data_IF_461703786186
#
_entry.id   IF_461703786186
#
_cell.length_a   1.000
_cell.length_b   1.000
_cell.length_c   1.000
_cell.angle_alpha   90.00
_cell.angle_beta   90.00
_cell.angle_gamma   90.00
#
_symmetry.space_group_name_H-M   'P 1'
#
loop_
_entity.id
_entity.type
_entity.pdbx_description
1 polymer ?
#
# COMPACT_ATOMS: atom_id res chain seq x y z
N UNK A 1 2.70 16.96 -15.40
CA UNK A 1 4.13 15.79 -15.01
C UNK A 1 3.43 14.66 -14.62
N UNK A 2 4.07 13.75 -15.78
CA UNK A 2 3.20 12.17 -15.66
C UNK A 2 3.54 11.41 -14.71
N UNK A 3 2.78 11.09 -14.08
CA UNK A 3 2.36 10.60 -12.31
C UNK A 3 2.54 9.16 -12.62
N UNK A 4 2.63 7.78 -11.98
CA UNK A 4 1.97 6.31 -12.33
C UNK A 4 1.80 5.97 -10.52
N UNK A 5 0.00 5.50 -10.39
CA UNK A 5 -0.29 5.15 -9.44
C UNK A 5 0.21 3.62 -9.48
N UNK A 6 1.03 2.92 -8.45
CA UNK A 6 1.56 1.26 -8.60
C UNK A 6 0.70 0.84 -7.44
N UNK A 7 -0.19 -0.19 -7.79
CA UNK A 7 -0.66 -1.00 -7.21
C UNK A 7 -0.79 -2.76 -6.80
N UNK A 8 -0.29 -2.56 -5.45
CA UNK A 8 0.04 -4.02 -5.13
C UNK A 8 -1.34 -4.61 -5.26
N UNK A 9 -1.60 -5.69 -5.61
CA UNK A 9 -3.16 -6.53 -5.83
C UNK A 9 -3.00 -8.23 -6.00
N UNK A 10 -1.46 -8.15 -6.24
CA UNK A 10 -1.01 -9.87 -6.30
C UNK A 10 -1.95 -10.71 -5.07
N UNK A 11 -1.86 -10.00 -4.27
CA UNK A 11 -2.92 -10.84 -2.43
C UNK A 11 -4.35 -10.82 -3.11
N UNK A 12 -4.37 -10.48 -3.51
CA UNK A 12 -6.14 -9.85 -4.06
C UNK A 12 -7.04 -11.15 -3.88
N UNK A 13 -8.01 -11.12 -3.46
CA UNK A 13 -8.84 -12.57 -2.87
C UNK A 13 -8.00 -13.46 -2.80
N UNK A 14 -6.58 -13.84 -1.92
CA UNK A 14 -5.73 -14.52 -1.69
C UNK A 14 -6.80 -15.05 -0.15
N UNK A 15 -7.40 -14.18 0.85
CA UNK A 15 -8.52 -14.00 2.08
C UNK A 15 -9.65 -14.80 1.73
N UNK A 16 -10.15 -15.01 0.41
CA UNK A 16 -11.32 -14.82 -0.31
C UNK A 16 -11.69 -15.81 -1.01
N UNK A 17 -10.96 -16.97 -1.28
CA UNK A 17 -10.91 -17.46 -2.52
C UNK A 17 -10.33 -17.32 -4.09
N UNK A 18 -10.10 -15.88 -3.98
CA UNK A 18 -10.44 -16.06 -5.47
C UNK A 18 -11.00 -14.38 -6.20
N UNK A 19 -10.19 -13.90 -7.19
CA UNK A 19 -10.77 -12.49 -6.79
C UNK A 19 -12.15 -12.12 -7.42
N UNK A 20 -12.64 -13.37 -7.98
CA UNK A 20 -14.16 -13.39 -8.01
C UNK A 20 -14.93 -13.06 -6.51
N UNK A 21 -14.66 -13.13 -5.64
CA UNK A 21 -15.10 -13.46 -4.15
C UNK A 21 -14.51 -11.80 -3.67
N UNK A 22 -14.16 -10.89 -4.24
CA UNK A 22 -13.66 -9.92 -3.35
C UNK A 22 -15.15 -8.92 -3.38
N UNK A 23 -14.96 -8.28 -2.46
CA UNK A 23 -16.30 -7.86 -1.86
C UNK A 23 -16.41 -6.50 -2.40
N UNK A 24 -17.69 -6.22 -2.82
CA UNK A 24 -18.84 -4.84 -2.98
C UNK A 24 -18.87 -3.83 -2.10
N UNK A 25 -18.32 -2.96 -2.07
CA UNK A 25 -18.88 -2.18 -0.57
C UNK A 25 -19.61 -0.74 -0.61
N UNK A 26 -18.89 -0.81 -2.19
CA UNK A 26 -19.25 0.71 -2.28
C UNK A 26 -21.24 0.60 -2.91
N UNK A 27 -22.10 2.03 -3.23
CA UNK A 27 -23.45 1.91 -3.59
C UNK A 27 -23.76 1.05 -4.69
N UNK A 28 -22.70 1.22 -5.56
CA UNK A 28 -22.56 0.64 -7.03
C UNK A 28 -21.77 -0.56 -7.09
N UNK A 29 -21.52 -0.68 -6.20
CA UNK A 29 -20.79 -2.06 -6.37
C UNK A 29 -19.40 -2.16 -6.13
N UNK A 30 -19.05 -0.74 -6.02
CA UNK A 30 -17.38 -0.82 -6.84
C UNK A 30 -16.33 -1.47 -5.49
N UNK A 31 -15.37 -1.87 -5.51
CA UNK A 31 -14.56 -1.95 -4.38
C UNK A 31 -13.32 -1.32 -4.06
N UNK A 32 -12.81 -1.32 -2.96
CA UNK A 32 -11.63 -0.33 -1.92
C UNK A 32 -10.97 -0.04 -2.87
N UNK A 33 -10.00 -0.69 -3.96
CA UNK A 33 -8.98 -0.47 -5.06
C UNK A 33 -9.55 0.60 -5.69
N UNK A 34 -10.99 1.04 -6.10
CA UNK A 34 -12.14 1.86 -7.03
C UNK A 34 -11.52 3.07 -6.54
N UNK A 35 -11.61 3.60 -5.66
CA UNK A 35 -12.11 4.88 -4.63
C UNK A 35 -10.69 5.38 -4.65
N UNK A 36 -9.07 4.41 -4.70
CA UNK A 36 -8.34 4.54 -4.21
C UNK A 36 -7.27 4.77 -5.67
N UNK A 37 -8.01 4.24 -7.07
CA UNK A 37 -7.64 4.87 -8.01
C UNK A 37 -8.51 5.85 -8.70
N UNK A 38 -9.70 6.08 -8.18
CA UNK A 38 -10.75 7.12 -8.33
C UNK A 38 -10.14 8.84 -7.94
N UNK A 39 -9.59 8.46 -6.39
CA UNK A 39 -8.96 10.11 -6.02
C UNK A 39 -7.85 9.75 -6.91
N UNK A 40 -6.90 8.64 -7.20
CA UNK A 40 -5.51 8.93 -8.07
C UNK A 40 -5.45 9.95 -9.35
N UNK A 41 -6.35 9.66 -10.32
CA UNK A 41 -6.83 10.37 -11.54
C UNK A 41 -7.64 11.45 -11.23
N UNK A 42 -7.99 11.88 -10.17
CA UNK A 42 -8.47 13.30 -9.53
C UNK A 42 -7.25 14.28 -8.71
N UNK A 43 -6.43 13.08 -8.61
CA UNK A 43 -4.94 14.46 -7.81
C UNK A 43 -4.08 14.15 -9.18
N UNK A 44 -4.44 13.67 -10.61
CA UNK A 44 -3.61 14.21 -11.55
C UNK A 44 -2.76 13.00 -12.00
N UNK A 45 -2.77 11.43 -11.24
CA UNK A 45 -2.16 10.73 -11.99
C UNK A 45 -2.99 9.79 -13.36
N UNK A 46 -1.83 9.91 -14.32
CA UNK A 46 -2.46 9.72 -15.57
C UNK A 46 -1.91 8.23 -16.04
N UNK A 47 -1.46 7.79 -14.84
CA UNK A 47 -1.43 6.03 -15.06
C UNK A 47 -1.58 5.17 -13.88
N UNK A 48 -2.20 3.96 -14.44
CA UNK A 48 -2.23 3.15 -13.54
C UNK A 48 -1.32 1.50 -13.78
N UNK A 49 -0.72 1.21 -12.68
CA UNK A 49 0.14 -0.15 -12.78
C UNK A 49 -1.04 -1.16 -11.73
N UNK A 50 -1.25 -2.18 -12.29
CA UNK A 50 -1.53 -3.38 -11.43
C UNK A 50 -0.65 -4.02 -11.02
N UNK A 51 0.00 -4.42 -10.18
CA UNK A 51 0.87 -5.71 -9.72
C UNK A 51 0.20 -6.56 -8.73
N UNK A 52 -0.48 -8.07 -10.22
CA UNK A 52 -0.98 -9.00 -10.08
C UNK A 52 -0.62 -10.17 -9.79
N UNK A 53 -1.17 -11.88 -9.92
CA UNK A 53 -0.40 -13.05 -10.59
C UNK A 53 -1.17 -12.87 -11.96
N UNK A 54 -0.41 -13.56 -12.77
CA UNK A 54 -0.59 -13.87 -14.35
C UNK A 54 -1.95 -14.66 -14.35
N UNK A 55 -2.21 -15.93 -13.06
CA UNK A 55 -4.11 -16.16 -13.34
C UNK A 55 -5.05 -15.11 -13.07
N UNK A 56 -4.73 -14.08 -12.74
CA UNK A 56 -5.84 -13.25 -12.06
C UNK A 56 -6.14 -12.11 -13.33
N UNK A 57 -5.47 -12.46 -14.20
CA UNK A 57 -5.58 -11.31 -15.43
C UNK A 57 -6.97 -10.94 -15.91
N UNK A 58 -7.66 -11.73 -16.01
CA UNK A 58 -8.79 -12.35 -16.80
C UNK A 58 -9.59 -11.52 -15.49
N UNK A 59 -9.67 -12.51 -14.51
CA UNK A 59 -10.68 -11.99 -13.28
C UNK A 59 -10.88 -10.20 -13.35
N UNK A 60 -9.50 -10.10 -13.16
CA UNK A 60 -9.40 -8.35 -12.72
C UNK A 60 -9.81 -7.83 -13.87
N UNK A 61 -9.53 -7.84 -14.86
CA UNK A 61 -10.08 -6.93 -16.36
C UNK A 61 -11.73 -6.87 -16.40
N UNK A 62 -11.88 -7.97 -16.12
CA UNK A 62 -13.76 -8.58 -16.17
C UNK A 62 -14.27 -7.96 -15.09
N UNK A 63 -13.60 -7.81 -13.87
CA UNK A 63 -14.18 -6.95 -12.62
C UNK A 63 -14.24 -5.45 -12.89
N UNK A 64 -13.38 -4.94 -12.91
CA UNK A 64 -12.96 -3.61 -13.06
C UNK A 64 -12.11 -3.10 -13.99
N UNK A 65 -11.08 -3.84 -14.74
CA UNK A 65 -10.12 -3.06 -15.17
C UNK A 65 -10.31 -2.70 -16.53
N UNK A 66 -11.04 -3.14 -17.64
CA UNK A 66 -12.25 -2.95 -18.33
C UNK A 66 -12.83 -1.78 -18.20
N UNK A 67 -13.84 -1.80 -17.36
CA UNK A 67 -15.02 -0.80 -16.69
C UNK A 67 -14.08 0.65 -16.60
N UNK A 68 -12.80 1.00 -15.82
CA UNK A 68 -12.38 1.52 -15.71
C UNK A 68 -11.58 2.40 -17.05
N UNK A 69 -11.02 1.60 -17.97
CA UNK A 69 -10.22 1.82 -19.32
C UNK A 69 -11.37 2.87 -20.28
N UNK A 70 -12.54 2.04 -20.48
CA UNK A 70 -13.88 2.20 -21.09
C UNK A 70 -14.24 3.75 -20.44
N UNK A 71 -14.54 4.13 -19.42
CA UNK A 71 -14.97 5.25 -18.73
C UNK A 71 -13.91 6.37 -18.02
N UNK A 72 -13.06 5.90 -18.47
CA UNK A 72 -11.52 7.05 -18.28
C UNK A 72 -10.94 7.45 -19.28
N UNK A 73 -10.87 6.63 -20.08
CA UNK A 73 -9.57 6.75 -20.97
C UNK A 73 -8.46 6.42 -20.79
N UNK A 74 -8.28 6.07 -19.24
CA UNK A 74 -6.94 5.79 -19.08
C UNK A 74 -6.64 4.28 -19.58
N UNK A 75 -5.31 4.14 -19.56
CA UNK A 75 -4.69 2.45 -19.51
C UNK A 75 -4.30 1.90 -18.56
N UNK A 76 -4.62 1.07 -17.97
CA UNK A 76 -4.30 0.11 -16.97
C UNK A 76 -2.61 -0.65 -17.31
N UNK A 77 -1.96 -0.37 -17.13
CA UNK A 77 -0.69 -1.41 -17.16
C UNK A 77 -0.65 -2.76 -16.54
N UNK A 78 -0.78 -3.62 -16.51
CA UNK A 78 -0.52 -5.11 -16.25
C UNK A 78 1.19 -5.52 -15.96
N UNK A 79 1.13 -4.95 -14.01
CA UNK A 79 2.53 -6.23 -13.93
C UNK A 79 2.49 -7.19 -13.42
N UNK A 80 3.42 -8.69 -13.66
CA UNK A 80 3.21 -9.67 -13.00
C UNK A 80 4.26 -10.21 -11.62
N UNK A 81 3.46 -10.67 -10.57
CA UNK A 81 4.58 -10.68 -9.77
C UNK A 81 4.65 -12.05 -9.38
N UNK A 82 6.00 -12.65 -9.85
CA UNK A 82 5.80 -14.55 -9.82
C UNK A 82 7.08 -14.58 -9.07
N UNK A 83 7.82 -15.75 -8.60
CA UNK A 83 8.25 -15.92 -7.59
C UNK A 83 9.59 -16.12 -8.43
N UNK A 84 9.76 -16.66 -9.72
CA UNK A 84 10.98 -16.57 -10.79
C UNK A 84 11.74 -14.86 -10.92
N UNK A 85 10.68 -14.19 -10.55
CA UNK A 85 11.65 -12.40 -10.90
C UNK A 85 12.67 -12.31 -10.00
N UNK A 86 13.72 -11.74 -10.08
CA UNK A 86 14.39 -11.24 -9.36
C UNK A 86 15.49 -12.18 -9.09
N UNK A 87 15.04 -13.29 -8.70
CA UNK A 87 16.22 -14.70 -8.10
C UNK A 87 16.94 -15.05 -8.63
N UNK A 88 17.35 -14.68 -9.69
CA UNK A 88 18.19 -15.26 -10.22
C UNK A 88 19.72 -16.23 -9.51
N UNK A 89 20.02 -15.61 -8.42
CA UNK A 89 21.06 -15.31 -7.31
C UNK A 89 20.89 -17.19 -6.94
N UNK A 90 19.28 -17.54 -6.53
CA UNK A 90 18.62 -18.49 -5.87
C UNK A 90 17.25 -18.57 -6.47
N UNK A 91 17.46 -20.10 -7.76
CA UNK A 91 16.54 -20.48 -8.38
C UNK A 91 15.82 -21.17 -7.73
N UNK A 92 16.13 -22.01 -6.83
CA UNK A 92 14.97 -22.69 -6.02
C UNK A 92 13.90 -21.94 -5.02
N UNK A 93 13.46 -20.08 -5.56
CA UNK A 93 12.34 -19.77 -4.70
C UNK A 93 11.66 -19.59 -5.98
N UNK A 94 12.08 -20.06 -7.35
CA UNK A 94 11.13 -19.91 -8.00
C UNK A 94 9.88 -20.99 -7.68
N UNK A 95 9.72 -21.92 -6.32
CA UNK A 95 8.35 -22.37 -6.29
C UNK A 95 8.43 -22.47 -4.95
N UNK A 96 8.56 -21.40 -4.66
CA UNK A 96 8.21 -20.42 -3.37
C UNK A 96 6.84 -20.16 -3.65
N UNK A 97 5.90 -19.98 -2.34
CA UNK A 97 4.13 -20.53 -2.10
C UNK A 97 3.93 -19.24 -1.48
N UNK A 98 4.91 -18.48 -0.58
CA UNK A 98 4.48 -17.10 -0.04
C UNK A 98 5.34 -16.07 -0.99
N UNK A 99 4.60 -14.93 -0.97
CA UNK A 99 5.44 -13.85 -1.86
C UNK A 99 6.60 -13.40 -1.23
N UNK A 100 7.52 -13.33 -2.16
CA UNK A 100 8.85 -12.52 -1.55
C UNK A 100 8.64 -11.26 -1.11
N UNK A 101 7.49 -10.61 -0.83
CA UNK A 101 7.37 -9.06 -0.02
C UNK A 101 6.88 -7.83 -0.87
N UNK A 102 7.00 -6.82 -0.66
CA UNK A 102 6.25 -5.45 -1.30
C UNK A 102 7.18 -5.47 -2.02
N UNK A 103 9.04 -4.67 -1.44
CA UNK A 103 9.73 -4.71 -2.63
C UNK A 103 9.58 -5.45 -3.77
N UNK A 104 9.73 -6.87 -3.93
CA UNK A 104 9.85 -7.83 -4.76
C UNK A 104 8.34 -7.35 -5.53
N UNK A 105 7.12 -6.89 -4.94
CA UNK A 105 5.91 -6.56 -5.74
C UNK A 105 6.28 -5.46 -6.59
N UNK A 106 6.74 -4.22 -6.10
CA UNK A 106 7.31 -3.14 -7.42
C UNK A 106 7.93 -3.28 -8.08
N UNK A 107 9.33 -4.07 -7.62
CA UNK A 107 9.97 -4.65 -8.62
C UNK A 107 9.97 -5.39 -9.65
N UNK A 108 8.69 -6.25 -9.55
CA UNK A 108 8.20 -6.52 -10.82
C UNK A 108 7.14 -6.21 -11.79
N UNK A 109 6.82 -4.50 -11.49
CA UNK A 109 6.81 -3.38 -11.94
C UNK A 109 7.88 -2.86 -12.63
N UNK A 110 8.82 -2.77 -12.72
CA UNK A 110 10.12 -1.87 -13.18
C UNK A 110 9.73 -1.60 -14.46
N UNK A 111 9.62 -2.48 -15.51
CA UNK A 111 9.45 -2.68 -17.06
C UNK A 111 8.49 -1.70 -17.55
N UNK A 112 7.73 -1.31 -16.60
CA UNK A 112 6.32 -0.46 -17.20
C UNK A 112 6.49 0.90 -16.14
N UNK A 113 7.34 1.33 -15.19
CA UNK A 113 6.74 2.59 -14.39
C UNK A 113 8.49 3.46 -14.89
N UNK A 114 7.71 4.55 -15.36
CA UNK A 114 8.68 5.25 -16.14
C UNK A 114 8.58 6.45 -15.94
N UNK A 115 8.10 6.70 -14.97
CA UNK A 115 7.24 8.53 -14.42
C UNK A 115 7.59 8.44 -12.87
N UNK A 116 7.33 9.50 -11.81
CA UNK A 116 7.47 9.53 -10.34
C UNK A 116 6.33 8.78 -10.15
N UNK A 117 6.37 7.58 -9.33
CA UNK A 117 5.06 6.69 -8.62
C UNK A 117 5.29 6.79 -7.24
N UNK A 118 3.54 6.50 -7.11
CA UNK A 118 3.24 6.21 -5.73
C UNK A 118 2.45 4.84 -5.79
N UNK A 119 3.19 3.98 -4.23
CA UNK A 119 3.13 2.78 -4.19
C UNK A 119 1.75 2.63 -3.13
N UNK A 120 1.02 1.86 -3.50
CA UNK A 120 -0.37 1.59 -2.32
C UNK A 120 -0.54 0.00 -2.32
N UNK A 121 -1.50 -0.46 -1.22
CA UNK A 121 -2.21 -1.74 -1.41
C UNK A 121 -3.17 -1.57 -2.08
N UNK A 122 -4.01 -2.68 -2.46
CA UNK A 122 -5.35 -3.03 -2.74
C UNK A 122 -6.22 -3.04 -2.49
N UNK A 123 -6.22 -3.49 -0.74
CA UNK A 123 -7.23 -3.71 -0.16
C UNK A 123 -7.58 -2.54 1.05
N UNK A 124 -6.94 -1.67 0.67
CA UNK A 124 -7.12 -0.61 1.58
C UNK A 124 -7.45 0.51 0.69
N UNK A 125 -8.53 1.56 1.56
CA UNK A 125 -8.95 2.69 1.55
C UNK A 125 -8.12 3.69 2.47
N UNK A 126 -7.86 5.04 1.31
CA UNK A 126 -6.96 5.78 1.52
C UNK A 126 -6.96 7.32 1.52
N UNK A 127 -8.33 7.85 1.49
CA UNK A 127 -8.93 8.69 1.52
C UNK A 127 -8.33 9.76 0.50
N UNK A 128 -8.84 10.79 0.02
CA UNK A 128 -9.10 11.77 -0.97
C UNK A 128 -7.41 13.00 -0.55
N UNK A 129 -7.25 13.10 0.29
CA UNK A 129 -6.40 14.43 0.88
C UNK A 129 -5.24 13.41 0.84
N UNK A 130 -5.13 12.25 1.41
CA UNK A 130 -3.72 11.15 0.92
C UNK A 130 -3.23 10.97 -0.13
N UNK A 131 -4.12 10.99 -1.64
CA UNK A 131 -3.79 10.96 -2.65
C UNK A 131 -3.25 12.07 -3.10
N UNK A 132 -3.91 13.56 -3.04
CA UNK A 132 -3.87 14.43 -3.28
C UNK A 132 -2.38 14.94 -2.79
N UNK A 133 -2.15 14.63 -1.37
CA UNK A 133 -0.29 15.22 -0.79
C UNK A 133 0.58 14.39 -1.46
N UNK A 134 0.16 13.23 -2.10
CA UNK A 134 1.37 12.37 -2.51
C UNK A 134 1.89 13.14 -3.90
N UNK A 135 0.64 12.94 -4.82
CA UNK A 135 0.07 13.77 -6.02
C UNK A 135 1.17 14.96 -6.10
N UNK A 136 0.89 15.97 -5.16
CA UNK A 136 1.79 17.31 -4.88
C UNK A 136 3.16 17.03 -4.45
N UNK A 137 3.71 15.74 -4.05
CA UNK A 137 5.26 15.87 -3.75
C UNK A 137 5.78 15.10 -4.98
N UNK A 138 5.30 14.36 -5.36
CA UNK A 138 6.16 13.42 -6.54
C UNK A 138 6.81 14.23 -7.40
N UNK A 139 6.45 15.64 -8.26
CA UNK A 139 7.21 16.05 -8.66
C UNK A 139 8.38 16.78 -8.15
N UNK A 140 8.31 16.85 -7.15
CA UNK A 140 9.44 17.62 -6.27
C UNK A 140 10.28 16.06 -5.72
N UNK A 141 10.39 15.11 -6.02
CA UNK A 141 11.44 13.95 -5.96
C UNK A 141 12.22 13.97 -6.95
N UNK A 142 13.67 14.03 -6.97
CA UNK A 142 14.82 14.65 -7.51
C UNK A 142 15.86 13.46 -7.94
N UNK A 143 15.68 12.61 -7.09
CA UNK A 143 15.80 11.68 -7.45
C UNK A 143 16.20 10.19 -6.42
N UNK A 144 17.04 9.02 -6.69
CA UNK A 144 16.31 7.52 -5.86
C UNK A 144 16.86 8.30 -3.95
N UNK A 145 17.32 9.24 -4.05
CA UNK A 145 17.74 9.86 -2.38
C UNK A 145 16.32 10.50 -1.93
N UNK A 146 15.90 11.17 -2.97
CA UNK A 146 14.22 11.18 -2.54
C UNK A 146 13.27 10.76 -2.40
N UNK A 147 12.34 10.35 -1.28
CA UNK A 147 11.58 9.72 -1.36
C UNK A 147 10.12 10.57 -0.38
N UNK A 148 8.76 10.33 -0.49
CA UNK A 148 7.44 10.87 -0.01
C UNK A 148 6.53 9.81 1.06
N UNK A 149 6.42 9.93 2.24
CA UNK A 149 5.49 9.01 2.50
C UNK A 149 4.30 9.53 2.88
N UNK A 150 2.87 9.06 2.96
CA UNK A 150 1.93 9.85 3.66
C UNK A 150 1.55 9.01 5.12
N UNK A 151 1.84 9.75 6.09
CA UNK A 151 1.64 9.39 7.87
C UNK A 151 0.49 9.27 8.05
N UNK A 152 -0.39 8.77 8.72
CA UNK A 152 -1.99 8.97 8.86
C UNK A 152 -1.83 8.39 10.65
N UNK A 153 -2.47 9.36 11.32
CA UNK A 153 -2.56 9.66 12.79
C UNK A 153 -2.97 8.06 13.18
N UNK A 154 -2.56 7.35 14.15
CA UNK A 154 -2.20 5.79 14.48
C UNK A 154 -3.97 6.22 14.62
N UNK A 155 -4.74 6.72 15.88
CA UNK A 155 -6.25 6.55 15.98
C UNK A 155 -7.27 6.27 14.80
N UNK A 156 -6.68 6.89 13.89
CA UNK A 156 -7.49 6.96 12.35
C UNK A 156 -6.92 5.75 11.61
N UNK A 157 -6.31 4.87 12.41
CA UNK A 157 -6.34 3.35 11.33
C UNK A 157 -5.99 2.16 12.68
N UNK A 158 -6.69 1.83 13.50
CA UNK A 158 -6.97 1.01 14.17
C UNK A 158 -8.54 0.32 14.22
N UNK A 159 -8.38 -0.98 13.95
CA UNK A 159 -9.74 -1.44 14.44
C UNK A 159 -10.48 -1.84 15.63
N UNK A 160 -11.70 -1.71 16.11
CA UNK A 160 -12.12 -2.15 17.40
C UNK A 160 -12.54 -3.69 17.72
N UNK A 161 -12.81 -3.59 16.42
CA UNK A 161 -12.33 -5.70 16.23
C UNK A 161 -11.47 -6.46 17.03
N UNK A 162 -10.39 -6.18 16.77
CA UNK A 162 -9.05 -6.73 17.02
C UNK A 162 -7.65 -6.04 16.72
N UNK A 163 -6.24 -6.25 16.77
CA UNK A 163 -5.11 -5.88 16.43
C UNK A 163 -4.62 -5.82 15.11
N UNK A 164 -4.07 -5.00 14.86
CA UNK A 164 -3.37 -4.42 13.86
C UNK A 164 -2.42 -3.95 13.56
N UNK A 165 -1.36 -3.97 12.62
CA UNK A 165 0.21 -3.62 12.17
C UNK A 165 0.02 -2.81 11.62
N UNK A 166 1.13 -1.72 11.80
CA UNK A 166 1.02 -0.55 11.95
C UNK A 166 2.75 -0.14 11.58
N UNK A 167 3.53 0.67 10.45
CA UNK A 167 5.07 1.60 10.26
C UNK A 167 4.92 2.47 11.67
N UNK A 168 5.18 2.18 12.90
CA UNK A 168 5.26 3.57 13.74
C UNK A 168 6.04 4.40 12.79
N UNK A 169 6.31 5.80 12.94
CA UNK A 169 7.15 6.16 12.65
C UNK A 169 7.87 7.63 13.36
N UNK A 170 8.73 7.68 13.51
CA UNK A 170 9.79 8.61 14.25
C UNK A 170 9.85 9.86 13.25
N UNK A 171 9.48 10.65 13.30
CA UNK A 171 10.11 11.93 12.20
C UNK A 171 10.51 13.11 13.37
N UNK A 172 11.80 13.89 12.48
CA UNK A 172 11.58 15.56 12.65
C UNK A 172 12.43 16.38 12.10
N UNK A 173 11.36 17.52 11.84
CA UNK A 173 11.58 18.31 10.78
C UNK A 173 10.56 18.13 9.27
N UNK A 174 9.96 17.58 9.45
CA UNK A 174 9.03 16.49 8.77
C UNK A 174 9.78 15.56 7.63
N UNK A 175 10.58 15.45 8.45
CA UNK A 175 11.43 13.67 7.91
C UNK A 175 11.22 12.73 8.57
N UNK A 176 11.59 11.59 7.96
CA UNK A 176 11.51 9.90 7.99
C UNK A 176 13.05 10.22 8.98
N UNK A 177 12.77 9.34 10.15
CA UNK A 177 13.88 8.88 11.17
C UNK A 177 13.86 6.86 11.71
N UNK A 178 12.61 6.68 11.67
CA UNK A 178 12.63 5.44 12.13
C UNK A 178 11.04 4.79 11.40
N UNK A 179 11.13 4.11 11.22
CA UNK A 179 9.61 3.00 10.57
C UNK A 179 9.91 1.74 11.45
N UNK A 180 9.15 1.50 12.38
CA UNK A 180 9.48 0.58 13.23
C UNK A 180 7.35 -0.25 12.80
N UNK A 181 7.68 -1.47 11.98
CA UNK A 181 7.04 -2.90 12.50
C UNK A 181 6.44 -2.78 13.37
N UNK A 182 5.15 -2.25 14.02
CA UNK A 182 4.71 -2.92 15.51
C UNK A 182 3.17 -4.00 14.84
N UNK A 183 3.15 -4.87 15.69
CA UNK A 183 2.28 -6.12 14.83
C UNK A 183 1.55 -6.36 16.18
N UNK A 184 0.86 -6.14 17.07
CA UNK A 184 -0.53 -6.10 17.96
C UNK A 184 -0.83 -4.93 18.30
N UNK A 185 -1.04 -3.95 17.39
CA UNK A 185 -1.67 -2.45 18.12
C UNK A 185 -3.08 -2.71 18.18
N UNK A 186 -3.98 -2.28 19.40
CA UNK A 186 -5.19 -2.67 19.68
C UNK A 186 -5.20 -1.50 20.55
N UNK A 187 -7.04 -1.06 20.02
CA UNK A 187 -7.81 0.06 20.76
C UNK A 187 -8.38 -0.97 21.86
N UNK A 188 -7.59 -0.36 22.91
CA UNK A 188 -8.92 -1.69 23.93
C UNK A 188 -9.84 -0.76 24.84
N UNK A 189 -10.62 -1.47 25.54
CA UNK A 189 -11.76 -0.98 26.36
C UNK A 189 -11.80 0.06 26.95
N UNK A 190 -10.60 0.73 27.69
CA UNK A 190 -10.73 1.69 28.12
C UNK A 190 -10.74 3.01 27.32
N UNK A 191 -10.50 3.02 25.85
CA UNK A 191 -9.89 4.11 24.78
C UNK A 191 -8.46 3.99 24.68
N UNK A 192 -7.60 3.52 25.24
CA UNK A 192 -6.48 3.65 24.67
C UNK A 192 -5.49 2.88 23.81
N UNK A 193 -5.19 3.11 23.31
CA UNK A 193 -3.97 2.03 21.71
C UNK A 193 -2.92 2.12 22.49
N UNK A 194 -2.73 0.61 22.83
CA UNK A 194 -1.37 -0.05 22.90
C UNK A 194 -0.97 -1.32 22.12
N UNK A 195 0.42 -1.15 21.87
CA UNK A 195 1.24 -2.49 21.30
C UNK A 195 1.26 -3.79 22.52
N UNK A 196 0.68 -4.55 22.29
CA UNK A 196 0.25 -5.72 22.83
C UNK A 196 0.88 -6.86 22.53
N UNK A 197 2.25 -6.66 21.75
CA UNK A 197 3.63 -7.41 21.51
C UNK A 197 4.13 -7.90 22.72
N UNK A 198 4.11 -7.25 23.33
CA UNK A 198 4.77 -8.23 25.05
C UNK A 198 4.08 -8.17 26.24
N UNK A 199 4.60 -9.17 27.52
CA UNK A 199 3.60 -9.17 28.24
C UNK A 199 3.01 -8.42 28.42
N UNK A 200 2.07 -8.74 29.88
CA UNK A 200 1.11 -7.55 30.74
C UNK A 200 0.08 -6.72 29.74
N UNK A 201 -0.39 -5.34 30.36
CA UNK A 201 -1.04 -4.44 29.85
C UNK A 201 -0.96 -3.86 28.32
N UNK A 202 0.42 -4.28 27.87
CA UNK A 202 0.86 -3.36 26.72
C UNK A 202 1.54 -2.25 26.76
N UNK A 203 2.12 -1.46 25.35
CA UNK A 203 2.59 -0.03 25.89
C UNK A 203 1.61 0.69 25.33
N UNK A 204 1.19 1.55 25.96
CA UNK A 204 0.73 2.91 25.54
C UNK A 204 0.73 3.67 24.64
N UNK A 205 0.19 3.63 23.06
CA UNK A 205 0.90 4.54 21.82
C UNK A 205 0.22 5.85 22.11
N UNK A 206 1.22 6.38 21.64
CA UNK A 206 0.48 8.18 21.08
C UNK A 206 -0.36 7.82 20.26
N UNK A 207 -2.06 8.26 20.28
CA UNK A 207 -3.13 8.30 19.14
C UNK A 207 -2.79 8.99 17.89
N UNK A 208 -1.87 10.23 18.40
CA UNK A 208 -1.49 11.40 17.14
C UNK A 208 -0.38 10.76 16.57
N UNK A 209 0.53 9.57 16.66
CA UNK A 209 1.71 9.31 16.61
C UNK A 209 1.18 9.23 14.96
N UNK A 210 2.23 9.10 13.50
CA UNK A 210 1.89 9.17 12.60
C UNK A 210 2.58 7.50 12.70
N UNK A 211 1.70 7.18 11.55
CA UNK A 211 1.89 6.10 10.81
C UNK A 211 1.92 5.67 9.46
N UNK A 212 2.62 4.64 8.87
CA UNK A 212 2.38 4.67 7.75
C UNK A 212 1.41 3.33 7.09
N UNK A 213 0.99 3.63 6.47
CA UNK A 213 -0.28 2.76 5.25
C UNK A 213 0.16 2.37 4.21
N UNK A 214 1.42 2.24 3.75
CA UNK A 214 2.09 1.68 2.80
C UNK A 214 1.91 2.74 1.46
N UNK A 215 1.50 3.86 2.02
CA UNK A 215 1.25 4.99 0.74
C UNK A 215 2.51 5.62 0.51
N UNK A 216 3.60 5.29 -0.32
CA UNK A 216 5.05 5.76 -0.53
C UNK A 216 4.85 6.14 -1.86
N UNK A 217 5.84 7.21 -2.03
CA UNK A 217 5.65 8.37 -3.42
C UNK A 217 7.50 8.23 -3.32
N UNK A 218 8.14 7.52 -5.22
CA UNK A 218 9.08 7.03 -5.29
C UNK A 218 9.90 8.39 -6.54
N UNK A 219 11.00 8.47 -6.73
CA UNK A 219 11.64 8.58 -8.28
C UNK A 219 11.91 7.78 -8.96
N UNK A 220 11.70 7.27 -10.34
CA UNK A 220 11.76 5.77 -11.07
C UNK A 220 13.05 5.40 -10.63
N UNK A 221 14.10 6.04 -10.46
CA UNK A 221 15.82 5.73 -9.94
C UNK A 221 15.56 4.76 -8.94
N UNK A 222 14.82 5.31 -8.00
CA UNK A 222 14.32 4.10 -6.47
C UNK A 222 14.18 2.97 -6.71
N UNK A 223 13.91 2.30 -8.15
CA UNK A 223 13.93 0.88 -8.93
C UNK A 223 15.51 0.45 -8.51
N UNK A 224 16.01 0.97 -9.09
CA UNK A 224 17.70 0.36 -8.95
C UNK A 224 17.98 -0.04 -7.59
N UNK A 225 17.94 0.70 -6.73
CA UNK A 225 18.25 0.62 -5.30
C UNK A 225 16.73 -0.43 -4.81
N UNK A 226 16.19 -0.34 -4.56
CA UNK A 226 14.91 -1.76 -4.50
C UNK A 226 15.55 -2.93 -5.07
N UNK A 227 16.32 -3.01 -6.50
CA UNK A 227 16.87 -3.95 -6.41
C UNK A 227 17.91 -4.64 -5.82
N UNK A 228 18.98 -3.51 -5.81
CA UNK A 228 19.92 -3.67 -4.80
C UNK A 228 19.97 -4.37 -3.64
N UNK A 229 18.72 -3.72 -2.85
CA UNK A 229 18.80 -4.66 -1.64
C UNK A 229 17.42 -5.42 -1.86
N UNK A 230 16.85 -5.57 -2.58
CA UNK A 230 16.45 -6.66 -2.39
C UNK A 230 17.41 -8.47 -3.44
N UNK A 231 18.09 -7.89 -4.05
CA UNK A 231 19.16 -8.97 -4.26
C UNK A 231 20.26 -9.34 -3.11
N UNK A 232 20.73 -8.50 -2.22
CA UNK A 232 21.54 -8.52 -1.29
C UNK A 232 20.59 -9.72 0.03
N UNK A 233 19.24 -9.13 -0.44
CA UNK A 233 18.14 -10.10 0.77
C UNK A 233 17.80 -11.27 0.32
N UNK A 234 17.88 -11.63 -1.10
CA UNK A 234 17.86 -12.77 -1.73
C UNK A 234 18.81 -13.57 -1.15
N UNK A 235 20.82 -13.31 -1.38
CA UNK A 235 21.25 -13.70 -1.24
C UNK A 235 21.42 -14.10 0.30
N UNK A 236 20.92 -13.18 1.03
CA UNK A 236 20.80 -13.64 2.60
C UNK A 236 19.63 -14.66 3.20
N UNK A 237 19.05 -14.83 2.64
CA UNK A 237 17.67 -16.08 3.05
C UNK A 237 18.57 -17.34 3.39
N UNK A 238 17.62 -17.75 4.61
CA UNK A 238 18.44 -19.12 4.81
C UNK A 238 18.09 -19.94 3.76
N UNK A 239 18.86 -21.23 3.23
CA UNK A 239 17.99 -22.50 2.69
C UNK A 239 16.23 -22.90 3.64
N UNK A 240 15.77 -22.89 2.43
CA UNK A 240 14.45 -23.32 2.55
C UNK A 240 13.29 -22.02 3.73
N UNK A 241 13.95 -21.37 3.96
CA UNK A 241 13.16 -19.63 4.32
C UNK A 241 11.74 -19.28 3.58
N UNK A 242 10.59 -19.81 4.41
CA UNK A 242 9.65 -19.67 3.38
C UNK A 242 8.88 -18.61 4.14
N UNK A 243 8.94 -18.16 4.87
CA UNK A 243 8.61 -16.89 5.91
C UNK A 243 8.69 -15.18 5.51
N UNK A 244 10.62 -15.12 5.37
CA UNK A 244 11.04 -14.04 5.72
C UNK A 244 10.46 -13.39 4.09
N UNK A 245 9.73 -12.04 4.11
CA UNK A 245 10.16 -10.79 3.04
C UNK A 245 10.56 -10.25 3.35
N UNK A 246 10.79 -9.14 1.93
CA UNK A 246 11.72 -7.78 1.99
C UNK A 246 10.47 -6.78 1.70
N UNK A 247 10.34 -6.31 2.86
CA UNK A 247 8.75 -5.24 3.12
C UNK A 247 9.57 -3.83 2.83
N UNK A 248 8.42 -3.04 2.10
CA UNK A 248 9.19 -1.46 2.00
C UNK A 248 9.27 -0.42 3.27
N UNK A 249 8.84 -0.78 3.93
CA UNK A 249 8.94 -0.02 5.37
C UNK A 249 10.19 -0.34 6.28
N UNK A 250 10.82 -1.76 5.90
CA UNK A 250 11.60 -2.29 6.77
C UNK A 250 13.25 -2.03 5.33
N UNK A 251 13.02 -2.05 3.93
CA UNK A 251 13.72 -1.52 3.40
C UNK A 251 14.09 0.19 4.15
N UNK A 252 13.34 0.56 3.66
CA UNK A 252 13.00 2.02 3.71
C UNK A 252 13.91 2.61 5.20
N UNK A 253 13.13 1.88 6.25
CA UNK A 253 14.06 2.00 7.86
C UNK A 253 15.79 2.27 7.39
N UNK A 254 16.00 1.11 6.87
CA UNK A 254 17.65 0.76 6.58
C UNK A 254 18.06 1.57 5.83
N UNK A 255 17.29 1.80 4.77
CA UNK A 255 17.92 3.30 3.78
C UNK A 255 18.17 4.44 4.57
N UNK A 256 16.89 4.99 5.41
CA UNK A 256 17.09 6.47 5.81
C UNK A 256 18.67 5.76 6.94
N UNK A 257 18.22 5.02 7.98
CA UNK A 257 19.83 4.85 8.85
C UNK A 257 20.99 4.57 8.05
N UNK A 258 20.88 4.46 6.80
CA UNK A 258 22.12 4.28 6.22
C UNK A 258 22.70 5.76 5.43
N UNK A 259 21.39 7.11 5.95
CA UNK A 259 21.48 8.07 4.75
C UNK A 259 21.96 7.74 3.65
N UNK A 260 20.93 7.01 3.11
CA UNK A 260 20.71 6.72 1.26
C UNK A 260 19.72 7.29 0.81
N UNK A 261 18.70 7.92 1.81
CA UNK A 261 17.32 8.06 1.13
C UNK A 261 16.77 9.52 2.18
N UNK A 262 16.09 10.45 2.04
CA UNK A 262 15.23 11.49 2.62
C UNK A 262 14.26 11.63 2.51
N UNK A 263 12.93 10.94 3.43
CA UNK A 263 11.86 10.43 3.21
C UNK A 263 11.07 11.87 3.95
N UNK A 264 10.35 12.48 2.79
CA UNK A 264 9.39 13.51 3.50
C UNK A 264 7.93 12.49 4.05
N UNK A 265 7.76 13.11 5.12
CA UNK A 265 6.78 12.79 6.16
C UNK A 265 5.25 13.62 5.41
N UNK A 266 4.29 13.55 5.22
CA UNK A 266 3.10 14.30 4.24
C UNK A 266 2.30 14.08 5.48
N UNK A 267 1.44 14.82 6.09
CA UNK A 267 0.81 14.16 7.25
C UNK A 267 -0.93 14.41 6.92
N UNK A 268 -1.56 13.49 7.23
CA UNK A 268 -2.96 13.12 6.77
C UNK A 268 -4.07 13.03 7.73
N UNK A 269 -5.11 13.83 8.31
CA UNK A 269 -6.28 13.61 9.42
C UNK A 269 -6.86 12.52 8.49
N UNK A 270 -7.04 12.27 7.25
CA UNK A 270 -7.74 11.07 6.61
C UNK A 270 -8.13 9.97 7.67
N UNK A 271 -9.19 8.98 7.30
CA UNK A 271 -9.41 8.00 7.85
C UNK A 271 -9.05 6.56 6.84
N UNK A 272 -8.08 6.14 7.83
CA UNK A 272 -7.37 4.96 6.35
C UNK A 272 -8.75 3.45 7.11
N UNK A 273 -9.50 2.80 6.63
CA UNK A 273 -9.78 1.43 6.61
C UNK A 273 -9.76 0.43 5.55
N UNK A 274 -9.74 -1.24 5.95
CA UNK A 274 -9.42 -2.11 5.38
C UNK A 274 -10.65 -3.01 5.63
N UNK A 275 -10.22 -4.23 4.95
CA UNK A 275 -10.88 -5.37 5.39
C UNK A 275 -10.29 -6.18 6.12
N UNK A 276 -9.38 -6.00 7.76
CA UNK A 276 -8.76 -6.81 8.26
C UNK A 276 -9.57 -8.27 9.15
N UNK A 277 -10.81 -7.36 9.66
CA UNK A 277 -11.61 -8.44 10.43
C UNK A 277 -13.03 -8.64 8.88
N UNK A 278 -13.89 -9.33 9.04
CA UNK A 278 -15.05 -10.19 8.36
C UNK A 278 -16.07 -9.10 9.77
N UNK A 279 -15.50 -8.33 10.60
CA UNK A 279 -16.38 -7.51 11.37
C UNK A 279 -16.33 -6.10 11.05
N UNK A 280 -15.07 -5.92 10.37
CA UNK A 280 -15.21 -4.30 9.97
C UNK A 280 -15.96 -4.00 8.70
N UNK A 281 -16.48 -5.04 8.02
CA UNK A 281 -17.69 -4.78 6.83
C UNK A 281 -18.57 -3.68 7.02
N UNK A 282 -19.74 -4.41 8.09
CA UNK A 282 -20.31 -3.22 8.08
C UNK A 282 -20.13 -1.77 8.22
N UNK A 283 -18.75 -1.57 9.12
CA UNK A 283 -18.38 -0.18 9.62
C UNK A 283 -17.65 0.99 8.17
N UNK A 284 -17.01 -0.40 7.46
CA UNK A 284 -16.64 0.20 6.03
C UNK A 284 -17.53 0.19 5.24
N UNK A 285 -18.93 -0.28 4.82
CA UNK A 285 -19.88 0.01 3.86
C UNK A 285 -20.38 1.22 4.67
N UNK A 286 -20.97 1.44 5.69
CA UNK A 286 -21.53 3.07 6.15
C UNK A 286 -20.71 4.08 6.33
N UNK A 287 -18.96 3.88 6.38
CA UNK A 287 -18.46 5.03 5.83
C UNK A 287 -18.52 5.30 4.34
N UNK A 288 -17.88 4.60 3.63
CA UNK A 288 -18.36 4.84 2.02
C UNK A 288 -19.57 4.97 1.71
N UNK A 289 -20.76 4.71 1.92
CA UNK A 289 -22.35 5.25 2.30
C UNK A 289 -21.76 7.05 2.79
N UNK A 290 -21.87 7.13 3.71
CA UNK A 290 -21.56 8.70 4.19
C UNK A 290 -20.92 9.52 3.14
N UNK A 291 -19.42 9.05 2.45
CA UNK A 291 -18.92 9.84 1.41
C UNK A 291 -18.90 10.23 0.26
N UNK A 292 -20.64 8.79 -0.43
CA UNK A 292 -21.36 9.63 -1.56
C UNK A 292 -22.53 10.65 -0.78
N UNK A 293 -22.83 10.06 0.33
CA UNK A 293 -24.16 11.06 0.79
C UNK A 293 -23.82 12.16 0.88
N UNK A 294 -22.31 12.85 1.46
CA UNK A 294 -21.78 14.06 1.50
C UNK A 294 -21.56 15.11 0.61
N UNK A 295 -21.60 14.14 -0.68
CA UNK A 295 -20.83 14.58 -2.07
C UNK A 295 -19.65 14.51 -2.44
N UNK A 296 -18.90 14.05 -1.31
CA UNK A 296 -17.06 13.52 -1.39
C UNK A 296 -16.80 12.57 -2.62
N UNK A 297 -17.68 11.67 -2.73
CA UNK A 297 -18.16 10.96 -3.96
C UNK A 297 -18.98 11.21 -4.81
N UNK A 298 -18.82 10.75 -6.20
CA UNK A 298 -20.62 10.99 -6.89
C UNK A 298 -21.31 9.55 -6.59
N UNK A 299 -22.39 9.56 -6.92
CA UNK A 299 -23.81 8.31 -6.52
C UNK A 299 -22.77 6.93 -7.41
N UNK A 300 -22.06 7.34 -8.00
CA UNK A 300 -20.84 5.86 -8.89
C UNK A 300 -20.05 6.41 -9.24
N UNK A 301 -18.93 5.83 -9.36
CA UNK A 301 -17.78 6.59 -9.37
C UNK A 301 -17.18 6.41 -11.23
N UNK A 302 -17.54 5.26 -11.78
CA UNK A 302 -17.50 5.53 -13.21
C UNK A 302 -18.45 5.71 -13.91
N UNK A 303 -19.39 6.45 -13.67
CA UNK A 303 -20.65 6.80 -14.56
C UNK A 303 -20.68 8.27 -15.87
#
# INVERSE_FOLDING_TARGET
MDMTLVVMAAGLGSRYGGVKQIERLGPDGEILMEYAIYDALRAGFDRIVLIIKPSMLEDVRALFGDRIEQRTGIRIDYAFQTPDRFTAARPELAQRKKPLGTVHAVLCARDVIRTPFAVINADDFYGRGALDAIAAALPQLGSAQDAAMVGYRLKNTVSPFGTVTRGVCATQDGLLRKVQETYKIRLCPDGLIRDMSGEGEGIVLDPEALVSMNLWGYHPQMLDVMAQYFDAFVRDLAPGDEKRECLLPVMMDALTAQSRVRTRVLQTDEHWFGLTYQDDKPGVVAALRALHADGTYPPALWK
#
